data_IF_803881041534
#
_entry.id   IF_803881041534
#
_cell.length_a   1.000
_cell.length_b   1.000
_cell.length_c   1.000
_cell.angle_alpha   90.00
_cell.angle_beta   90.00
_cell.angle_gamma   90.00
#
_symmetry.space_group_name_H-M   'P 1'
#
loop_
_entity.id
_entity.type
_entity.pdbx_description
1 polymer ?
#
# COMPACT_ATOMS: atom_id res chain seq x y z
N UNK A 1 17.31 -1.77 22.16
CA UNK A 1 15.58 -1.66 21.24
C UNK A 1 16.47 -1.00 20.18
N UNK A 2 17.00 -1.55 19.09
CA UNK A 2 17.59 -1.09 17.98
C UNK A 2 17.66 -1.99 16.75
N UNK A 3 17.34 -1.25 15.27
CA UNK A 3 16.95 -1.95 14.32
C UNK A 3 15.18 -2.37 13.77
N UNK A 4 14.58 -3.03 14.80
CA UNK A 4 13.61 -3.76 14.53
C UNK A 4 12.16 -2.76 13.88
N UNK A 5 11.81 -1.60 14.21
CA UNK A 5 11.55 -0.56 13.78
C UNK A 5 11.57 -0.43 12.18
N UNK A 6 12.94 0.03 11.90
CA UNK A 6 13.48 0.25 10.64
C UNK A 6 13.30 -0.69 9.81
N UNK A 7 13.31 -2.58 10.03
CA UNK A 7 13.23 -3.44 9.39
C UNK A 7 11.98 -3.77 9.16
N UNK A 8 10.77 -2.93 10.04
CA UNK A 8 9.65 -3.41 9.55
C UNK A 8 9.12 -2.11 8.48
N UNK A 9 9.80 -1.00 8.50
CA UNK A 9 9.54 0.79 7.43
C UNK A 9 9.42 0.11 6.30
N UNK A 10 11.19 -0.66 6.34
CA UNK A 10 11.83 -1.28 4.94
C UNK A 10 11.05 -2.37 4.16
N UNK A 11 10.27 -3.46 5.33
CA UNK A 11 9.38 -4.34 4.46
C UNK A 11 7.80 -3.80 4.41
N UNK A 12 7.35 -2.58 4.89
CA UNK A 12 6.17 -2.00 4.82
C UNK A 12 5.35 -2.23 3.47
N UNK A 13 6.49 -1.85 1.98
CA UNK A 13 5.95 -1.56 1.09
C UNK A 13 5.39 -3.11 0.55
N UNK A 14 6.18 -4.41 0.89
CA UNK A 14 5.79 -5.49 0.53
C UNK A 14 4.62 -5.97 0.85
N UNK A 15 3.73 -5.43 2.07
CA UNK A 15 2.30 -5.70 2.32
C UNK A 15 1.31 -4.58 2.15
N UNK A 16 2.06 -3.40 1.60
CA UNK A 16 0.77 -2.95 1.41
C UNK A 16 0.67 -2.76 -0.19
N UNK A 17 1.11 -3.43 -1.10
CA UNK A 17 1.36 -2.94 -2.37
C UNK A 17 0.46 -3.52 -3.17
N UNK A 18 -0.46 -4.38 -2.67
CA UNK A 18 -2.12 -5.68 -3.30
C UNK A 18 -3.09 -4.24 -3.25
N UNK A 19 -3.30 -3.45 -2.68
CA UNK A 19 -3.78 -2.78 -2.69
C UNK A 19 -3.33 -1.22 -3.93
N UNK A 20 -2.44 -0.66 -3.99
CA UNK A 20 -2.29 0.54 -5.12
C UNK A 20 -1.98 -0.44 -6.76
N UNK A 21 -1.75 -1.41 -6.42
CA UNK A 21 -1.76 -2.54 -7.61
C UNK A 21 -2.77 -2.69 -8.16
N UNK A 22 -3.97 -3.06 -7.37
CA UNK A 22 -5.76 -3.57 -7.78
C UNK A 22 -6.44 -2.16 -8.05
N UNK A 23 -6.05 -1.19 -7.25
CA UNK A 23 -6.91 0.31 -7.75
C UNK A 23 -6.47 1.11 -8.66
N UNK A 24 -5.11 0.35 -9.20
CA UNK A 24 -4.33 1.26 -10.41
C UNK A 24 -5.16 0.40 -11.49
N UNK A 25 -4.97 -0.77 -11.79
CA UNK A 25 -4.92 -1.93 -12.50
C UNK A 25 -6.57 -2.33 -13.27
N UNK A 26 -7.32 -2.09 -12.05
CA UNK A 26 -8.74 -2.66 -12.02
C UNK A 26 -9.92 -0.76 -12.81
N UNK A 27 -9.31 0.23 -11.71
CA UNK A 27 -9.55 1.56 -12.16
C UNK A 27 -11.20 1.59 -11.69
N UNK A 28 -11.35 1.04 -10.99
CA UNK A 28 -12.69 1.36 -9.74
C UNK A 28 -12.59 1.73 -8.57
N UNK A 29 -14.12 2.54 -7.75
CA UNK A 29 -14.10 2.58 -6.87
C UNK A 29 -14.17 1.63 -5.53
N UNK A 30 -12.97 1.38 -4.68
CA UNK A 30 -12.95 -0.24 -3.74
C UNK A 30 -12.13 -0.93 -4.08
N UNK A 31 -10.97 -0.70 -5.23
CA UNK A 31 -10.60 -1.71 -6.00
C UNK A 31 -9.36 -1.67 -5.10
N UNK A 32 -9.08 -1.37 -4.69
CA UNK A 32 -7.29 -0.90 -4.04
C UNK A 32 -7.80 -1.40 -2.49
N UNK A 33 -9.06 -1.06 -1.57
CA UNK A 33 -9.42 -1.72 -0.26
C UNK A 33 -9.36 -2.81 -0.48
N UNK A 34 -10.30 -3.97 -2.02
CA UNK A 34 -10.26 -4.96 -1.54
C UNK A 34 -9.20 -5.69 -2.09
N UNK A 35 -8.65 -5.28 -3.28
CA UNK A 35 -7.30 -6.44 -3.40
C UNK A 35 -6.40 -6.25 -1.92
N UNK A 36 -6.27 -5.54 -0.82
CA UNK A 36 -5.59 -5.06 0.12
C UNK A 36 -5.97 -6.19 1.43
N UNK A 37 -7.68 -5.99 1.02
CA UNK A 37 -8.18 -6.97 2.35
C UNK A 37 -7.97 -8.60 1.96
N UNK A 38 -8.34 -8.77 0.84
CA UNK A 38 -8.28 -9.86 -0.22
C UNK A 38 -6.83 -10.74 0.26
N UNK A 39 -6.32 -9.60 -0.08
CA UNK A 39 -4.58 -9.92 0.08
C UNK A 39 -4.32 -10.38 2.03
N UNK A 40 -5.07 -9.44 3.10
CA UNK A 40 -4.74 -10.20 4.28
C UNK A 40 -5.69 -11.13 4.44
N UNK A 41 -7.00 -11.69 3.59
CA UNK A 41 -7.60 -12.32 3.60
C UNK A 41 -6.88 -13.91 3.98
N UNK A 42 -5.83 -13.75 2.32
CA UNK A 42 -5.15 -14.73 2.16
C UNK A 42 -4.55 -15.42 3.02
N UNK A 43 -3.75 -14.20 3.35
CA UNK A 43 -2.37 -14.49 4.86
C UNK A 43 -2.87 -14.88 5.88
N UNK A 44 -3.99 -14.44 6.57
CA UNK A 44 -4.70 -15.01 7.13
C UNK A 44 -4.58 -16.64 7.42
N UNK A 45 -5.60 -17.08 6.24
CA UNK A 45 -5.40 -18.41 5.67
C UNK A 45 -4.31 -19.45 5.65
N UNK A 46 -3.57 -18.99 5.08
CA UNK A 46 -2.01 -19.93 4.95
C UNK A 46 -1.19 -19.66 5.96
N UNK A 47 -1.73 -19.22 7.15
CA UNK A 47 -1.17 -18.97 8.40
C UNK A 47 0.22 -18.37 8.54
N UNK A 48 -0.19 -17.10 7.88
CA UNK A 48 0.62 -15.72 8.56
C UNK A 48 1.23 -15.71 9.59
N UNK A 49 1.60 -15.23 10.36
CA UNK A 49 2.41 -15.08 11.60
C UNK A 49 1.80 -14.50 12.37
N UNK A 50 1.19 -13.24 12.01
CA UNK A 50 0.14 -12.74 12.89
C UNK A 50 -1.68 -12.98 12.93
N UNK A 51 -1.82 -14.12 12.17
CA UNK A 51 -2.97 -14.27 12.15
C UNK A 51 -4.33 -13.53 12.21
N UNK A 52 -5.18 -13.80 12.87
CA UNK A 52 -6.12 -12.98 12.53
C UNK A 52 -6.10 -11.47 12.48
N UNK A 53 -5.22 -10.88 13.12
CA UNK A 53 -4.66 -9.89 13.48
C UNK A 53 -4.73 -9.12 12.46
N UNK A 54 -3.88 -9.95 11.21
CA UNK A 54 -3.41 -9.21 9.79
C UNK A 54 -4.98 -8.78 9.13
N UNK A 55 -5.65 -9.26 9.41
CA UNK A 55 -7.36 -8.66 8.68
C UNK A 55 -7.14 -6.98 9.25
N UNK A 56 -7.07 -6.73 10.27
CA UNK A 56 -7.48 -5.44 10.86
C UNK A 56 -6.20 -4.79 10.24
N UNK A 57 -4.64 -4.88 10.10
CA UNK A 57 -4.28 -4.15 9.41
C UNK A 57 -4.47 -4.13 7.99
N UNK A 58 -4.61 -5.48 7.48
CA UNK A 58 -5.21 -5.08 6.02
C UNK A 58 -6.47 -4.45 5.06
N UNK A 59 -7.39 -4.41 6.20
CA UNK A 59 -8.49 -2.92 6.16
C UNK A 59 -8.36 -2.20 6.56
N UNK A 60 -7.17 -1.66 7.76
CA UNK A 60 -6.72 -0.18 7.35
C UNK A 60 -5.75 0.20 6.50
N UNK A 61 -4.46 -0.68 5.92
CA UNK A 61 -3.93 -0.59 4.84
C UNK A 61 -4.79 -0.49 3.35
N UNK A 62 -5.83 -1.10 3.41
CA UNK A 62 -6.53 -1.04 1.88
C UNK A 62 -7.67 -0.03 2.09
N UNK A 63 -8.03 0.61 3.35
CA UNK A 63 -8.92 2.07 3.60
C UNK A 63 -7.82 3.44 2.90
N UNK A 64 -6.21 3.12 3.57
CA UNK A 64 -5.68 3.85 3.66
C UNK A 64 -5.08 4.20 1.86
N UNK A 65 -4.64 2.69 1.08
CA UNK A 65 -4.44 3.18 -0.39
C UNK A 65 -5.47 3.44 -1.54
N UNK A 66 -6.67 2.85 -0.70
CA UNK A 66 -8.16 3.84 -1.47
C UNK A 66 -8.50 4.99 -1.36
N UNK A 67 -7.94 5.42 -0.37
CA UNK A 67 -8.00 6.88 -0.31
C UNK A 67 -7.29 7.89 -1.22
N UNK A 68 -6.09 7.69 -1.55
CA UNK A 68 -5.56 8.24 -2.27
C UNK A 68 -6.09 7.87 -3.92
N UNK A 69 -6.48 7.20 -3.98
CA UNK A 69 -7.66 7.08 -5.61
C UNK A 69 -8.54 7.77 -5.22
N UNK A 70 -9.29 7.96 -4.40
CA UNK A 70 -10.51 8.60 -3.59
C UNK A 70 -10.23 10.22 -3.90
N UNK A 71 -9.29 10.80 -3.57
CA UNK A 71 -8.50 11.98 -3.71
C UNK A 71 -8.72 12.51 -4.93
N UNK A 72 -8.29 11.29 -5.97
CA UNK A 72 -8.24 11.90 -7.30
C UNK A 72 -10.06 12.14 -7.91
N UNK A 73 -10.52 11.41 -7.34
CA UNK A 73 -12.39 11.24 -7.56
C UNK A 73 -12.26 10.31 -8.43
N UNK A 74 -11.26 9.44 -8.51
CA UNK A 74 -11.35 7.90 -9.63
C UNK A 74 -11.33 8.67 -11.00
N UNK A 75 -10.79 9.81 -10.96
CA UNK A 75 -10.66 10.62 -12.48
C UNK A 75 -9.45 10.37 -13.31
N UNK A 76 -8.63 10.23 -12.38
CA UNK A 76 -6.68 9.99 -12.55
C UNK A 76 -6.05 8.57 -11.98
N UNK A 77 -5.61 8.05 -12.86
CA UNK A 77 -4.99 6.70 -12.95
C UNK A 77 -3.33 6.89 -13.50
N UNK A 78 -2.11 7.87 -12.84
CA UNK A 78 -1.10 8.16 -13.63
C UNK A 78 -0.50 8.31 -12.53
N UNK A 79 0.62 8.74 -12.71
CA UNK A 79 1.79 8.66 -11.45
C UNK A 79 1.26 9.68 -10.00
N UNK A 80 1.03 10.62 -10.65
CA UNK A 80 -0.06 11.44 -9.04
C UNK A 80 -0.87 10.39 -8.59
N UNK A 81 -2.06 9.92 -8.76
CA UNK A 81 -2.64 8.90 -7.99
C UNK A 81 -1.76 7.96 -7.26
N UNK A 82 -1.27 7.25 -8.05
CA UNK A 82 0.08 6.16 -7.33
C UNK A 82 0.45 6.72 -6.08
N UNK A 83 1.29 8.00 -6.38
CA UNK A 83 2.34 8.65 -5.19
C UNK A 83 0.93 8.82 -3.99
N UNK A 84 0.05 9.17 -4.41
CA UNK A 84 -0.87 9.87 -3.51
C UNK A 84 -1.55 8.48 -2.80
N UNK A 85 -1.95 7.36 -3.93
CA UNK A 85 -2.25 6.22 -2.66
C UNK A 85 -1.39 5.78 -1.67
N UNK A 86 0.54 5.96 -2.29
CA UNK A 86 1.23 5.34 -1.19
C UNK A 86 1.54 6.25 -0.32
N UNK A 87 1.16 7.82 -0.61
CA UNK A 87 1.45 9.13 0.89
C UNK A 87 0.14 8.58 1.67
N UNK A 88 -0.58 8.22 1.33
CA UNK A 88 -2.33 8.19 2.07
C UNK A 88 -1.70 6.48 2.87
N UNK A 89 -1.31 5.81 2.21
CA UNK A 89 -0.79 4.04 2.96
C UNK A 89 -0.07 4.84 3.94
N UNK A 90 1.13 5.14 3.72
CA UNK A 90 2.33 5.74 4.48
C UNK A 90 1.53 6.69 5.80
N UNK A 91 1.14 7.43 5.05
CA UNK A 91 0.61 8.41 6.90
C UNK A 91 -0.44 7.24 7.36
N UNK A 92 -1.54 6.87 7.05
CA UNK A 92 -2.15 6.09 8.22
C UNK A 92 -1.65 5.00 8.49
N UNK A 93 -0.81 4.15 7.70
CA UNK A 93 0.07 3.11 8.95
C UNK A 93 1.33 3.65 9.78
N UNK A 94 2.01 4.76 9.06
CA UNK A 94 2.61 5.44 10.45
C UNK A 94 1.99 5.88 11.58
N UNK A 95 0.85 6.85 11.40
CA UNK A 95 -0.28 6.87 12.60
C UNK A 95 -0.10 5.87 13.21
N UNK A 96 -1.22 4.61 13.01
CA UNK A 96 -1.41 3.22 13.30
C UNK A 96 -0.01 2.57 14.35
N UNK A 97 0.87 2.76 13.54
CA UNK A 97 1.97 2.66 14.54
C UNK A 97 2.53 3.40 15.49
N UNK A 98 1.96 4.55 15.75
CA UNK A 98 2.27 5.79 16.36
C UNK A 98 1.30 5.15 17.85
N UNK A 99 0.06 4.50 17.26
CA UNK A 99 -0.68 4.37 18.58
C UNK A 99 -0.14 2.91 19.20
N UNK A 100 0.08 2.00 17.77
CA UNK A 100 -0.07 0.16 18.63
C UNK A 100 1.59 -0.20 18.66
N UNK A 101 2.58 0.37 18.58
CA UNK A 101 3.64 -0.21 18.07
C UNK A 101 4.51 1.46 19.53
N UNK A 102 3.68 1.92 20.11
CA UNK A 102 4.73 3.42 20.71
C UNK A 102 5.32 4.30 20.47
N UNK A 103 5.48 4.11 19.21
CA UNK A 103 6.12 5.15 18.27
C UNK A 103 6.56 6.59 18.91
N UNK A 104 5.53 7.05 19.48
CA UNK A 104 5.26 8.13 20.24
C UNK A 104 6.76 8.31 21.67
N UNK A 105 7.57 7.22 21.69
CA UNK A 105 8.97 7.51 22.62
C UNK A 105 9.58 7.46 21.93
N UNK A 106 9.59 7.59 20.66
CA UNK A 106 10.93 7.82 20.28
C UNK A 106 11.38 9.08 19.87
N UNK A 107 12.62 9.44 19.79
CA UNK A 107 13.17 11.04 19.21
C UNK A 107 12.63 11.13 18.04
N UNK A 108 12.41 12.66 18.01
CA UNK A 108 11.76 13.31 16.57
C UNK A 108 12.03 13.06 15.35
N UNK A 109 13.78 13.29 15.46
CA UNK A 109 14.59 12.72 14.36
C UNK A 109 14.21 11.15 13.83
N UNK A 110 14.19 10.45 14.47
CA UNK A 110 13.85 9.11 14.14
C UNK A 110 12.81 8.93 14.04
N UNK A 111 11.54 9.67 14.19
CA UNK A 111 10.24 9.27 13.60
C UNK A 111 10.32 10.06 12.63
N UNK A 112 11.05 11.19 12.02
CA UNK A 112 10.82 11.66 10.42
C UNK A 112 11.42 10.21 9.60
N UNK A 113 13.16 9.95 10.17
CA UNK A 113 13.63 9.09 9.27
C UNK A 113 12.64 7.45 9.00
N UNK A 114 11.93 6.82 10.15
CA UNK A 114 11.52 6.08 9.94
C UNK A 114 10.36 6.01 8.96
N UNK A 115 9.65 7.48 8.80
CA UNK A 115 8.59 7.68 7.80
C UNK A 115 9.00 8.06 6.54
N UNK A 116 10.46 8.82 6.07
CA UNK A 116 11.10 8.30 5.07
C UNK A 116 11.19 7.40 4.55
N UNK A 117 11.91 6.63 5.58
CA UNK A 117 11.88 4.98 5.12
C UNK A 117 10.84 4.14 4.43
N UNK A 118 10.31 4.10 5.43
CA UNK A 118 8.68 3.26 5.36
C UNK A 118 8.28 3.95 3.68
N UNK A 119 7.89 5.69 3.28
CA UNK A 119 7.50 5.73 2.03
C UNK A 119 8.40 5.44 0.93
N UNK A 120 9.53 5.42 1.10
CA UNK A 120 10.00 4.70 0.27
C UNK A 120 10.25 3.39 0.06
N UNK A 121 9.91 2.56 0.85
CA UNK A 121 9.53 1.47 0.26
C UNK A 121 8.45 1.21 -0.22
N UNK A 122 7.25 1.66 0.41
CA UNK A 122 6.07 1.74 0.32
C UNK A 122 5.55 2.39 -1.71
N UNK A 123 6.43 3.41 -1.65
CA UNK A 123 6.92 4.25 -2.66
C UNK A 123 7.15 3.31 -4.02
N UNK A 124 8.17 2.30 -3.55
CA UNK A 124 9.14 1.47 -4.66
C UNK A 124 8.26 0.55 -4.74
N UNK A 125 7.42 -0.05 -4.09
CA UNK A 125 6.15 -1.51 -3.86
C UNK A 125 5.38 -1.02 -4.72
N UNK A 126 4.53 -0.25 -3.84
CA UNK A 126 3.29 0.39 -4.18
C UNK A 126 3.10 1.20 -6.07
N UNK A 127 4.43 1.81 -6.02
CA UNK A 127 4.10 2.61 -6.64
C UNK A 127 5.21 2.10 -8.14
N UNK A 128 6.23 2.16 -8.28
CA UNK A 128 7.30 1.37 -9.28
C UNK A 128 6.94 0.26 -9.76
N UNK A 129 7.07 -0.94 -8.83
CA UNK A 129 6.69 -2.15 -9.27
C UNK A 129 5.43 -2.37 -9.94
N UNK A 130 4.30 -1.56 -9.15
CA UNK A 130 2.76 -1.71 -9.51
C UNK A 130 2.93 -0.97 -10.80
N UNK A 131 3.85 0.14 -11.95
CA UNK A 131 3.55 0.53 -12.45
C UNK A 131 4.20 0.01 -13.54
N UNK A 132 5.03 -1.03 -13.40
CA UNK A 132 5.96 -2.29 -14.21
C UNK A 132 5.01 -3.44 -13.90
N UNK A 133 4.43 -3.70 -13.24
CA UNK A 133 3.42 -4.88 -13.47
C UNK A 133 2.72 -4.72 -14.49
N UNK A 134 1.63 -3.42 -14.25
CA UNK A 134 0.93 -2.99 -14.87
C UNK A 134 0.99 -2.55 -16.20
N UNK A 135 2.63 -2.63 -16.86
CA UNK A 135 2.53 -2.29 -18.42
C UNK A 135 2.92 -3.63 -18.71
N UNK A 136 3.78 -4.78 -17.62
CA UNK A 136 3.80 -6.26 -18.54
C UNK A 136 2.80 -6.47 -18.48
N UNK A 137 1.57 -6.82 -18.02
CA UNK A 137 0.42 -7.38 -17.82
C UNK A 137 -0.52 -6.27 -19.16
N UNK A 138 -0.25 -4.78 -19.60
CA UNK A 138 -0.98 -4.56 -20.85
C UNK A 138 -0.05 -5.34 -22.12
N UNK A 139 1.35 -5.82 -22.18
CA UNK A 139 2.19 -6.33 -23.02
C UNK A 139 1.46 -7.68 -23.37
N UNK A 140 1.34 -8.39 -22.23
CA UNK A 140 0.74 -9.39 -22.56
C UNK A 140 -0.83 -9.37 -23.02
N UNK A 141 -1.50 -8.10 -23.60
CA UNK A 141 -2.89 -8.17 -23.85
C UNK A 141 -3.61 -8.53 -22.94
N UNK A 142 -3.56 -8.90 -21.58
CA UNK A 142 -4.83 -9.73 -20.72
C UNK A 142 -5.52 -8.34 -19.91
N UNK A 143 -5.35 -7.20 -20.15
CA UNK A 143 -5.91 -5.99 -19.48
C UNK A 143 -6.34 -5.54 -20.66
N UNK A 144 -7.04 -5.89 -22.20
CA UNK A 144 -7.43 -5.38 -22.78
C UNK A 144 -9.19 -5.34 -22.52
N UNK A 145 -9.64 -6.68 -21.64
CA UNK A 145 -10.98 -6.28 -21.01
C UNK A 145 -11.14 -5.29 -19.75
N UNK A 146 -10.37 -4.37 -19.16
CA UNK A 146 -10.61 -3.67 -17.98
C UNK A 146 -10.26 -2.47 -18.49
N UNK A 147 -10.14 -1.51 -19.30
CA UNK A 147 -10.07 -0.59 -20.00
C UNK A 147 -8.98 -0.17 -20.38
N UNK A 148 -8.04 -0.79 -21.44
CA UNK A 148 -7.03 -0.45 -22.03
C UNK A 148 -6.41 1.13 -22.10
N UNK A 149 -5.50 1.12 -21.09
CA UNK A 149 -3.94 1.80 -21.27
C UNK A 149 -3.72 3.15 -21.87
N UNK A 150 -3.46 3.92 -21.02
CA UNK A 150 -2.04 4.87 -21.53
C UNK A 150 -1.45 4.35 -19.88
N UNK A 151 -0.94 3.32 -19.54
CA UNK A 151 0.32 3.11 -18.88
C UNK A 151 1.31 3.94 -19.14
#
# INVERSE_FOLDING_TARGET
MGLAPMANDINMGIWVMAGPLTGFILRKPGAGFLGEFLAAVGEMFFGGQWGASTLISGTIQGLAAELGFTLTGYKLYNWFSLTLSCLTTTIITFGWDMFKNGYTEFSFNLLILLFIVRFISIFFFGGILTKMIAALLDRSHVLTKFGGTNV
#
